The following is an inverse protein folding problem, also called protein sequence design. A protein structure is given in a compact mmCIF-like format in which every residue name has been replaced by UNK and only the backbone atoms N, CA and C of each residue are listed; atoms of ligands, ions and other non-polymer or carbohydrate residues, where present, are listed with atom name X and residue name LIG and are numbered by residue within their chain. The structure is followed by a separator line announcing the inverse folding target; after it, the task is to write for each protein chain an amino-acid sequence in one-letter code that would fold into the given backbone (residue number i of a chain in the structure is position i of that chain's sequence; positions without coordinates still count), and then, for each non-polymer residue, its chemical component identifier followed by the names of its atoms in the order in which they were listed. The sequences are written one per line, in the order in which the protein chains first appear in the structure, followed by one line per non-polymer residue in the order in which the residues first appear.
data_IF_394821838063
#
_entry.id   IF_394821838063
#
_cell.length_a   1.000
_cell.length_b   1.000
_cell.length_c   1.000
_cell.angle_alpha   90.00
_cell.angle_beta   90.00
_cell.angle_gamma   90.00
#
_symmetry.space_group_name_H-M   'P 1'
#
loop_
_entity.id
_entity.type
_entity.pdbx_description
1 polymer ?
#
# COMPACT_ATOMS: atom_id res chain seq x y z
N UNK A 1 -8.27 -18.52 -4.50
CA UNK A 1 -7.57 -17.15 -4.97
C UNK A 1 -6.62 -16.45 -4.58
N UNK A 2 -5.75 -16.09 -5.62
CA UNK A 2 -4.32 -15.49 -4.53
C UNK A 2 -4.54 -13.64 -4.20
N UNK A 3 -4.47 -13.48 -3.16
CA UNK A 3 -4.64 -12.34 -2.75
C UNK A 3 -3.86 -11.00 -3.21
N UNK A 4 -4.20 -10.02 -3.98
CA UNK A 4 -3.49 -9.09 -4.70
C UNK A 4 -3.01 -8.32 -3.75
N UNK A 5 -1.16 -8.07 -3.91
CA UNK A 5 0.13 -7.84 -3.07
C UNK A 5 0.65 -6.50 -3.92
N UNK A 6 0.48 -5.49 -3.18
CA UNK A 6 1.77 -4.47 -4.28
C UNK A 6 2.72 -4.56 -3.49
N UNK A 7 4.47 -4.95 -3.99
CA UNK A 7 5.50 -4.87 -3.28
C UNK A 7 6.16 -3.97 -3.38
N UNK A 8 6.30 -2.55 -2.94
CA UNK A 8 6.88 -1.71 -2.79
C UNK A 8 8.65 -1.76 -2.78
N UNK A 9 8.90 -2.92 -2.26
CA UNK A 9 10.18 -2.98 -2.42
C UNK A 9 10.63 -2.31 -3.85
N UNK A 10 12.34 -1.69 -3.71
CA UNK A 10 12.86 -1.00 -4.14
C UNK A 10 12.41 0.38 -5.42
N UNK A 11 11.23 0.04 -4.81
CA UNK A 11 10.59 1.90 -5.28
C UNK A 11 10.88 3.50 -4.76
N UNK A 12 11.10 3.91 -5.07
CA UNK A 12 11.48 5.35 -4.69
C UNK A 12 10.56 6.36 -3.80
N UNK A 13 10.78 6.22 -2.86
CA UNK A 13 9.49 7.00 -1.83
C UNK A 13 8.77 7.87 -2.13
N UNK A 14 9.04 8.81 -3.27
CA UNK A 14 8.37 9.57 -4.51
C UNK A 14 7.49 8.88 -5.36
N UNK A 15 8.01 7.80 -5.51
CA UNK A 15 6.65 6.93 -6.33
C UNK A 15 5.42 6.21 -5.57
N UNK A 16 6.12 6.29 -4.30
CA UNK A 16 4.87 5.17 -3.80
C UNK A 16 3.94 5.29 -3.44
N UNK A 17 3.11 6.77 -3.11
CA UNK A 17 2.21 7.73 -3.13
C UNK A 17 1.38 7.44 -4.38
N UNK A 18 1.95 7.15 -5.26
CA UNK A 18 1.15 7.58 -6.82
C UNK A 18 0.71 5.59 -6.85
N UNK A 19 1.84 5.15 -6.55
CA UNK A 19 1.69 2.98 -6.67
C UNK A 19 0.55 2.92 -6.35
N UNK A 20 1.13 3.04 -4.89
CA UNK A 20 0.04 2.79 -4.20
C UNK A 20 -1.70 3.09 -4.18
N UNK A 21 -1.72 4.84 -4.43
CA UNK A 21 -3.41 4.97 -4.94
C UNK A 21 -4.04 4.74 -5.85
N UNK A 22 -3.15 4.08 -6.96
CA UNK A 22 -3.58 3.82 -8.69
C UNK A 22 -3.76 2.06 -7.92
N UNK A 23 -3.02 1.75 -7.55
CA UNK A 23 -3.47 0.12 -6.97
C UNK A 23 -4.54 0.15 -6.04
N UNK A 24 -4.69 0.87 -5.37
CA UNK A 24 -6.42 0.88 -4.40
C UNK A 24 -7.39 0.78 -5.54
N UNK A 25 -7.20 2.75 -6.30
CA UNK A 25 -8.33 2.40 -7.28
C UNK A 25 -8.63 1.38 -8.40
N UNK A 26 -7.41 0.82 -8.76
CA UNK A 26 -7.66 -0.74 -9.71
C UNK A 26 -8.34 -2.04 -8.95
N UNK A 27 -8.22 -1.58 -7.64
CA UNK A 27 -8.43 -3.08 -6.78
C UNK A 27 -9.65 -2.89 -5.87
N UNK A 28 -10.13 -1.89 -6.03
CA UNK A 28 -11.42 -1.51 -5.23
C UNK A 28 -12.67 -2.88 -4.88
N UNK A 29 -12.90 -3.35 -5.75
CA UNK A 29 -13.49 -4.48 -5.76
C UNK A 29 -12.88 -5.96 -5.17
N UNK A 30 -11.62 -5.86 -5.19
CA UNK A 30 -10.62 -7.48 -4.76
C UNK A 30 -10.07 -7.22 -3.20
N UNK A 31 -10.76 -6.35 -2.53
CA UNK A 31 -10.41 -6.33 -1.16
C UNK A 31 -10.35 -7.33 -0.34
N UNK A 32 -9.76 -7.67 0.44
CA UNK A 32 -8.80 -7.28 0.92
C UNK A 32 -7.51 -7.15 -0.06
N UNK A 33 -6.30 -6.04 -0.26
CA UNK A 33 -5.41 -6.28 -0.38
C UNK A 33 -3.81 -6.50 0.12
N UNK A 34 -2.93 -6.82 0.01
CA UNK A 34 -1.83 -6.65 1.06
C UNK A 34 -0.75 -5.72 0.36
N UNK A 35 -0.33 -4.89 1.23
CA UNK A 35 0.75 -3.93 0.40
C UNK A 35 2.16 -4.34 1.35
N UNK A 36 3.28 -4.59 0.97
CA UNK A 36 4.24 -5.09 1.63
C UNK A 36 5.68 -3.43 1.46
N UNK A 37 5.86 -3.44 2.17
CA UNK A 37 6.82 -2.22 2.63
C UNK A 37 8.22 -2.72 3.11
N UNK A 38 8.35 -3.61 3.61
CA UNK A 38 9.97 -4.35 4.14
C UNK A 38 9.73 -3.76 5.08
N UNK A 39 11.16 -3.41 5.22
CA UNK A 39 11.16 -3.03 7.21
C UNK A 39 11.65 -1.45 7.18
N UNK A 40 11.05 -0.90 6.14
CA UNK A 40 11.26 0.97 6.43
C UNK A 40 9.65 1.71 6.67
N UNK A 41 10.34 1.86 8.08
CA UNK A 41 9.98 2.98 8.58
C UNK A 41 9.23 3.88 8.12
N UNK A 42 9.67 4.67 7.23
CA UNK A 42 9.37 5.63 6.18
C UNK A 42 8.62 5.51 5.08
N UNK A 43 8.44 4.10 4.84
CA UNK A 43 7.88 3.99 3.92
C UNK A 43 6.50 3.07 4.03
N UNK A 44 6.13 2.67 5.24
CA UNK A 44 5.05 2.55 5.80
C UNK A 44 4.26 3.57 5.97
N UNK A 45 5.15 4.65 6.73
CA UNK A 45 4.07 6.09 6.57
C UNK A 45 3.89 6.37 5.59
N UNK A 46 4.36 6.65 4.36
CA UNK A 46 3.70 7.08 3.26
C UNK A 46 2.76 6.07 2.93
N UNK A 47 2.98 5.26 3.37
CA UNK A 47 1.47 4.09 2.91
C UNK A 47 0.47 4.41 3.38
N UNK A 48 0.69 4.92 4.86
CA UNK A 48 -0.51 4.98 5.95
C UNK A 48 -1.06 6.34 5.89
N UNK A 49 0.11 7.34 5.06
CA UNK A 49 -0.82 8.81 4.96
C UNK A 49 -1.55 8.50 3.75
N UNK A 50 -1.06 7.99 2.60
CA UNK A 50 -2.01 7.66 1.34
C UNK A 50 -3.36 7.27 2.01
N UNK A 51 -3.50 5.99 2.26
CA UNK A 51 -4.27 5.13 2.85
C UNK A 51 -5.51 5.75 3.61
N UNK A 52 -4.92 6.97 4.37
CA UNK A 52 -6.12 8.28 5.19
C UNK A 52 -6.67 8.87 3.99
N UNK A 53 -5.63 9.29 3.35
CA UNK A 53 -5.82 10.00 2.16
C UNK A 53 -6.84 9.99 1.27
N UNK A 54 -7.42 8.36 0.84
CA UNK A 54 -7.90 7.40 0.45
C UNK A 54 -9.22 7.50 1.05
N UNK A 55 -9.34 7.48 2.32
CA UNK A 55 -10.30 6.85 3.11
C UNK A 55 -10.65 5.48 3.14
N UNK A 56 -9.62 4.41 3.29
CA UNK A 56 -8.95 3.10 2.73
C UNK A 56 -8.93 2.42 4.67
N UNK A 57 -9.95 1.56 4.46
CA UNK A 57 -9.36 0.85 5.88
C UNK A 57 -8.13 0.06 5.75
N UNK A 58 -7.47 -0.29 7.02
CA UNK A 58 -6.06 -0.64 6.89
C UNK A 58 -5.94 -1.33 7.97
N UNK A 59 -5.09 -2.45 8.04
CA UNK A 59 -4.30 -3.12 9.41
C UNK A 59 -2.99 -3.54 8.88
N UNK A 60 -2.26 -2.67 10.05
CA UNK A 60 -0.91 -2.76 10.60
C UNK A 60 -0.30 -4.22 10.35
N UNK A 61 0.45 -4.97 9.73
CA UNK A 61 1.09 -6.33 9.84
C UNK A 61 2.45 -6.19 10.45
N UNK A 62 2.92 -7.01 11.38
CA UNK A 62 4.40 -6.96 11.38
C UNK A 62 4.83 -7.71 10.48
N UNK A 63 5.46 -7.60 9.67
CA UNK A 63 6.13 -8.80 8.64
C UNK A 63 7.53 -9.21 8.82
#
# INVERSE_FOLDING_TARGET
MDNLKLDLHGLRHHEVPLKVENFIYLNQESMPILIICGNSQKMIDIVKEVLVAVDCSYEVGSG
#
